data_IF_509929854622
#
_entry.id   IF_509929854622
#
_cell.length_a   1.000
_cell.length_b   1.000
_cell.length_c   1.000
_cell.angle_alpha   90.00
_cell.angle_beta   90.00
_cell.angle_gamma   90.00
#
_symmetry.space_group_name_H-M   'P 1'
#
loop_
_entity.id
_entity.type
_entity.pdbx_description
1 polymer ?
#
# COMPACT_ATOMS: atom_id res chain seq x y z
N UNK A 1 -18.40 -33.50 61.41
CA UNK A 1 -18.08 -31.77 61.28
C UNK A 1 -16.28 -31.40 60.95
N UNK A 2 -16.01 -30.75 60.26
CA UNK A 2 -14.38 -30.54 60.18
C UNK A 2 -13.39 -31.59 60.34
N UNK A 3 -12.42 -31.15 59.78
CA UNK A 3 -11.43 -30.32 58.72
C UNK A 3 -9.76 -30.77 58.55
N UNK A 4 -9.75 -31.19 57.60
CA UNK A 4 -8.22 -31.75 57.81
C UNK A 4 -7.30 -30.59 57.43
N UNK A 5 -6.28 -30.39 58.19
CA UNK A 5 -4.90 -29.42 58.62
C UNK A 5 -4.26 -30.41 56.77
N UNK A 6 -4.00 -28.77 56.14
CA UNK A 6 -2.81 -28.75 55.02
C UNK A 6 -2.61 -27.78 55.49
N UNK A 7 -1.09 -28.09 55.34
CA UNK A 7 0.17 -26.90 55.52
C UNK A 7 0.42 -25.88 54.30
N UNK A 8 0.00 -24.69 54.94
CA UNK A 8 0.55 -23.48 53.68
C UNK A 8 1.58 -22.98 53.48
N UNK A 9 2.44 -23.79 52.48
CA UNK A 9 3.61 -23.02 51.88
C UNK A 9 3.36 -21.69 51.67
N UNK A 10 3.85 -20.40 52.29
CA UNK A 10 3.80 -19.34 52.00
C UNK A 10 5.22 -18.85 50.84
N UNK A 11 4.65 -18.98 49.35
CA UNK A 11 5.69 -18.40 48.62
C UNK A 11 5.32 -16.75 48.39
N UNK A 12 6.44 -16.41 49.23
CA UNK A 12 6.31 -14.29 48.87
C UNK A 12 6.71 -14.37 47.70
N UNK A 13 5.78 -13.63 46.71
CA UNK A 13 6.18 -13.05 45.46
C UNK A 13 6.35 -11.60 45.88
N UNK A 14 7.51 -10.90 45.33
CA UNK A 14 8.29 -9.24 45.83
C UNK A 14 7.35 -8.83 44.44
N UNK A 15 6.45 -8.09 44.43
CA UNK A 15 5.86 -6.98 43.76
C UNK A 15 5.72 -5.82 44.14
N UNK A 16 6.92 -4.75 43.89
CA UNK A 16 6.81 -3.57 44.52
C UNK A 16 7.77 -3.06 44.16
N UNK A 17 8.55 -3.10 42.61
CA UNK A 17 9.31 -2.05 41.85
C UNK A 17 9.13 -2.81 40.21
N UNK A 18 8.64 -2.29 39.78
CA UNK A 18 8.70 -2.43 37.75
C UNK A 18 7.41 -1.74 37.31
N UNK A 19 7.09 -0.33 37.50
CA UNK A 19 6.11 0.23 36.33
C UNK A 19 7.07 0.99 35.81
N UNK A 20 8.19 1.92 36.16
CA UNK A 20 8.71 2.77 35.23
C UNK A 20 9.64 2.35 34.47
N UNK A 21 10.21 1.20 34.24
CA UNK A 21 11.31 0.16 33.97
C UNK A 21 10.55 -0.48 32.84
N UNK A 22 9.59 -0.93 32.70
CA UNK A 22 8.67 -1.09 31.79
C UNK A 22 8.36 -0.50 30.48
N UNK A 23 7.87 0.53 30.59
CA UNK A 23 7.51 1.71 30.12
C UNK A 23 8.67 2.51 29.45
N UNK A 24 9.80 2.31 29.76
CA UNK A 24 10.98 2.82 29.46
C UNK A 24 11.49 1.89 28.68
N UNK A 25 11.72 0.87 28.69
CA UNK A 25 12.12 -0.35 27.74
C UNK A 25 11.08 -0.30 26.32
N UNK A 26 10.10 -0.48 26.98
CA UNK A 26 8.54 -0.23 25.65
C UNK A 26 9.12 1.50 24.70
N UNK A 27 8.87 2.42 25.01
CA UNK A 27 9.59 3.36 24.24
C UNK A 27 10.93 2.92 23.73
N UNK A 28 11.55 2.52 24.56
CA UNK A 28 13.32 2.18 24.08
C UNK A 28 13.12 1.58 22.56
N UNK A 29 12.08 0.10 22.65
CA UNK A 29 11.69 -0.75 21.37
C UNK A 29 10.61 -0.15 20.42
N UNK A 30 10.12 1.13 21.08
CA UNK A 30 9.24 1.61 19.94
C UNK A 30 10.15 2.78 18.99
N UNK A 31 10.90 3.56 19.75
CA UNK A 31 12.11 4.85 19.34
C UNK A 31 12.87 3.67 18.47
N UNK A 32 13.62 2.64 18.97
CA UNK A 32 14.30 1.11 18.12
C UNK A 32 13.45 1.32 16.54
N UNK A 33 12.65 0.43 16.71
CA UNK A 33 11.59 0.44 16.01
C UNK A 33 11.52 1.95 15.01
N UNK A 34 11.14 2.61 15.47
CA UNK A 34 10.95 3.85 14.74
C UNK A 34 12.34 4.59 13.73
N UNK A 35 13.45 4.23 14.19
CA UNK A 35 14.93 4.20 13.84
C UNK A 35 15.19 3.54 12.75
N UNK A 36 14.47 2.34 12.56
CA UNK A 36 15.24 1.39 11.54
C UNK A 36 13.95 1.52 9.87
N UNK A 37 13.27 2.57 9.94
CA UNK A 37 12.90 2.54 8.70
C UNK A 37 13.81 3.84 7.87
N UNK A 38 15.09 3.43 8.10
CA UNK A 38 15.34 4.46 6.55
C UNK A 38 15.03 3.41 5.00
N UNK A 39 13.63 4.04 4.99
CA UNK A 39 13.22 3.48 3.30
C UNK A 39 13.94 3.82 2.27
N UNK A 40 14.37 2.97 1.89
CA UNK A 40 15.54 3.25 0.79
C UNK A 40 14.63 3.59 -0.12
N UNK A 41 15.40 5.02 -0.71
CA UNK A 41 14.87 5.42 -1.89
C UNK A 41 14.25 4.45 -3.13
N UNK A 42 12.92 4.74 -3.21
CA UNK A 42 12.50 3.41 -4.43
C UNK A 42 12.65 4.65 -5.24
N UNK A 43 13.59 3.82 -6.10
CA UNK A 43 13.78 4.49 -7.35
C UNK A 43 13.34 3.85 -8.35
N UNK A 44 12.80 4.64 -9.53
CA UNK A 44 11.88 4.04 -10.16
C UNK A 44 12.19 3.54 -12.01
N UNK A 45 11.95 2.38 -12.47
CA UNK A 45 12.53 1.69 -13.29
C UNK A 45 12.16 2.07 -14.32
N UNK A 46 12.87 2.15 -15.83
CA UNK A 46 12.32 2.04 -16.53
C UNK A 46 11.29 0.20 -17.43
N UNK A 47 10.15 0.86 -17.64
CA UNK A 47 9.63 -0.27 -18.13
C UNK A 47 9.46 -0.33 -19.76
N UNK A 48 9.56 0.69 -20.30
CA UNK A 48 9.24 0.38 -21.33
C UNK A 48 9.91 -0.84 -22.61
N UNK A 49 10.95 -1.77 -22.11
CA UNK A 49 11.43 -2.67 -22.53
C UNK A 49 10.68 -3.94 -22.46
N UNK A 50 9.61 -3.94 -21.82
CA UNK A 50 9.35 -5.19 -21.01
C UNK A 50 8.22 -5.44 -21.78
N UNK A 51 8.19 -6.62 -22.31
CA UNK A 51 6.97 -7.63 -23.34
C UNK A 51 6.08 -7.60 -22.00
N UNK A 52 5.06 -8.68 -22.12
CA UNK A 52 3.97 -8.56 -21.55
C UNK A 52 3.84 -9.55 -20.49
N UNK A 53 5.06 -10.47 -21.52
CA UNK A 53 5.32 -12.12 -20.42
C UNK A 53 6.24 -11.14 -19.89
N UNK A 54 7.50 -10.67 -19.78
CA UNK A 54 8.48 -9.98 -18.98
C UNK A 54 7.59 -9.51 -17.68
N UNK A 55 6.42 -8.51 -18.08
CA UNK A 55 5.85 -7.54 -17.21
C UNK A 55 5.23 -8.78 -16.03
N UNK A 56 4.55 -9.71 -16.48
CA UNK A 56 3.92 -10.88 -16.20
C UNK A 56 4.60 -11.20 -15.01
N UNK A 57 5.83 -12.44 -15.48
CA UNK A 57 6.90 -12.79 -15.05
C UNK A 57 7.33 -12.02 -13.48
N UNK A 58 7.22 -10.72 -13.73
CA UNK A 58 8.25 -9.37 -12.66
C UNK A 58 7.03 -9.28 -11.63
N UNK A 59 5.92 -9.51 -11.82
CA UNK A 59 4.52 -9.08 -11.14
C UNK A 59 4.24 -10.70 -10.22
N UNK A 60 4.69 -11.87 -11.05
CA UNK A 60 4.89 -13.10 -10.19
C UNK A 60 6.17 -12.88 -8.78
N UNK A 61 6.99 -12.49 -9.55
CA UNK A 61 8.32 -12.35 -8.86
C UNK A 61 8.10 -11.53 -7.24
N UNK A 62 7.70 -10.31 -7.80
CA UNK A 62 7.06 -9.25 -6.75
C UNK A 62 6.21 -9.87 -5.86
N UNK A 63 5.26 -10.72 -6.24
CA UNK A 63 4.23 -11.51 -5.54
C UNK A 63 4.48 -12.30 -4.20
N UNK A 64 5.86 -12.92 -5.11
CA UNK A 64 6.44 -13.85 -4.15
C UNK A 64 7.50 -13.05 -2.90
N UNK A 65 7.19 -11.72 -3.10
CA UNK A 65 7.90 -11.08 -1.64
C UNK A 65 7.62 -10.67 -1.23
N UNK A 66 5.97 -10.57 -1.14
CA UNK A 66 4.86 -10.26 -0.34
C UNK A 66 4.42 -11.34 0.64
N UNK A 67 3.87 -10.44 2.08
CA UNK A 67 3.70 -11.62 2.73
C UNK A 67 2.57 -12.61 2.34
N UNK A 68 2.19 -13.71 2.91
CA UNK A 68 0.78 -14.43 2.14
C UNK A 68 -0.30 -14.11 2.59
N UNK A 69 -0.39 -12.87 4.16
CA UNK A 69 -1.99 -11.97 4.12
C UNK A 69 -1.97 -10.62 3.40
N UNK A 70 -1.30 -10.23 2.48
CA UNK A 70 -1.08 -9.67 1.45
C UNK A 70 -1.11 -9.55 -0.03
N UNK A 71 -2.18 -8.34 -0.86
CA UNK A 71 -2.55 -8.37 -2.27
C UNK A 71 -1.38 -7.71 -2.83
N UNK A 72 -0.77 -7.78 -3.85
CA UNK A 72 -0.13 -7.12 -5.49
C UNK A 72 -1.60 -6.31 -5.87
N UNK A 73 -1.15 -5.24 -5.49
CA UNK A 73 -1.77 -4.12 -6.55
C UNK A 73 -1.37 -3.19 -6.88
N UNK A 74 -1.90 -2.21 -8.32
CA UNK A 74 -1.02 -0.96 -8.79
C UNK A 74 -1.99 0.06 -8.62
N UNK A 75 -1.24 1.14 -8.21
CA UNK A 75 -1.82 3.22 -8.19
C UNK A 75 -1.21 3.20 -9.82
N UNK A 76 -2.05 3.78 -10.38
CA UNK A 76 -1.58 4.86 -11.76
C UNK A 76 -1.09 5.83 -11.26
N UNK A 77 -0.65 6.98 -11.86
CA UNK A 77 -0.20 8.07 -11.75
C UNK A 77 0.80 8.99 -12.88
N UNK A 78 0.42 10.21 -12.66
CA UNK A 78 1.75 11.07 -13.42
C UNK A 78 2.71 10.83 -12.79
N UNK A 79 4.19 11.65 -13.69
CA UNK A 79 5.51 11.06 -13.01
C UNK A 79 5.75 12.47 -11.73
N UNK A 80 4.99 13.59 -11.87
CA UNK A 80 4.72 15.04 -11.21
C UNK A 80 4.63 14.36 -9.68
N UNK A 81 3.04 13.82 -9.49
CA UNK A 81 2.94 12.98 -8.88
C UNK A 81 3.46 11.78 -7.87
N UNK A 82 3.83 11.03 -8.27
CA UNK A 82 5.19 10.04 -8.61
C UNK A 82 6.36 10.66 -7.49
N UNK A 83 6.91 11.76 -8.31
CA UNK A 83 7.94 12.48 -7.61
C UNK A 83 7.85 12.91 -5.77
N UNK A 84 6.30 13.33 -5.75
CA UNK A 84 5.93 13.57 -4.62
C UNK A 84 5.80 12.95 -3.62
N UNK A 85 4.87 11.27 -4.17
CA UNK A 85 5.25 10.33 -3.36
C UNK A 85 6.14 9.36 -2.83
N UNK A 86 7.09 9.50 -4.00
CA UNK A 86 8.54 9.21 -3.30
C UNK A 86 9.41 9.51 -3.12
N UNK A 87 9.38 11.32 -2.78
CA UNK A 87 10.09 11.96 -2.06
C UNK A 87 10.56 11.35 -0.69
N UNK A 88 11.71 11.70 -0.06
CA UNK A 88 11.94 11.80 1.04
C UNK A 88 11.49 12.53 2.04
N UNK A 89 11.17 11.52 3.07
CA UNK A 89 9.65 12.25 4.05
C UNK A 89 8.46 12.69 3.46
N UNK A 90 8.28 11.82 2.69
CA UNK A 90 6.55 11.98 2.20
C UNK A 90 6.09 10.41 3.25
N UNK A 91 4.57 11.32 3.14
CA UNK A 91 3.92 10.32 3.61
C UNK A 91 3.35 9.12 3.05
N UNK A 92 3.53 9.00 1.31
CA UNK A 92 2.88 8.04 0.57
C UNK A 92 1.74 8.74 -0.02
N UNK A 93 0.90 7.32 -0.27
CA UNK A 93 -0.79 8.22 -1.20
C UNK A 93 -1.68 8.68 -0.41
N UNK A 94 -1.91 10.32 -0.54
CA UNK A 94 -2.54 10.60 -0.09
C UNK A 94 -4.11 10.15 -0.74
N UNK A 95 -5.68 9.73 0.14
CA UNK A 95 -6.65 9.72 0.47
C UNK A 95 -7.45 10.38 -0.60
N UNK A 96 -8.10 10.78 -0.97
CA UNK A 96 -8.74 12.15 -1.43
C UNK A 96 -10.25 12.02 -0.72
N UNK A 97 -10.61 13.33 0.05
CA UNK A 97 -11.25 13.60 0.98
C UNK A 97 -12.54 13.44 -0.17
N UNK A 98 -12.91 13.28 -1.44
CA UNK A 98 -13.92 12.93 -2.05
C UNK A 98 -14.15 12.18 -3.29
N UNK A 99 -15.32 11.70 -4.14
CA UNK A 99 -15.40 10.84 -5.04
C UNK A 99 -16.12 10.16 -5.34
N UNK A 100 -16.30 9.07 -5.88
CA UNK A 100 -17.47 8.45 -6.62
C UNK A 100 -17.71 7.48 -5.38
N UNK A 101 -17.11 7.24 -4.41
CA UNK A 101 -17.11 6.45 -3.06
C UNK A 101 -17.62 7.22 -2.02
N UNK A 102 -16.98 8.54 -1.68
CA UNK A 102 -17.38 9.11 -0.52
C UNK A 102 -15.86 9.42 -0.33
N UNK A 103 -14.72 9.72 -1.07
CA UNK A 103 -13.27 9.96 -0.49
C UNK A 103 -12.42 8.23 -0.47
N UNK A 104 -11.23 8.50 -0.61
CA UNK A 104 -10.22 7.12 -0.25
C UNK A 104 -9.28 7.24 -1.18
N UNK A 105 -8.38 6.04 -1.18
CA UNK A 105 -7.35 6.04 -2.07
C UNK A 105 -8.02 5.07 -3.09
N UNK A 106 -7.45 5.12 -4.63
CA UNK A 106 -7.83 4.00 -5.65
C UNK A 106 -6.91 3.84 -6.09
N UNK A 107 -7.24 2.15 -6.12
CA UNK A 107 -6.11 1.44 -6.90
C UNK A 107 -6.69 0.55 -7.85
N UNK A 108 -5.95 -0.10 -8.60
CA UNK A 108 -6.13 -1.26 -9.52
C UNK A 108 -5.56 -2.71 -9.35
N UNK A 109 -6.74 -3.47 -9.20
CA UNK A 109 -6.70 -4.73 -8.86
C UNK A 109 -5.77 -5.34 -10.23
N UNK A 110 -5.93 -5.01 -11.60
CA UNK A 110 -5.30 -5.60 -12.55
C UNK A 110 -3.66 -5.03 -12.93
N UNK A 111 -2.85 -5.80 -13.14
CA UNK A 111 -1.63 -5.55 -13.50
C UNK A 111 -1.67 -4.81 -14.73
N UNK A 112 -0.20 -4.09 -15.08
CA UNK A 112 0.06 -3.74 -16.62
C UNK A 112 -0.45 -4.55 -17.69
N UNK A 113 0.03 -6.18 -17.71
CA UNK A 113 -0.14 -7.06 -18.54
C UNK A 113 -1.49 -7.15 -18.79
N UNK A 114 -2.43 -7.32 -17.71
CA UNK A 114 -3.57 -7.84 -18.09
C UNK A 114 -4.98 -6.87 -18.82
N UNK A 115 -4.22 -5.61 -18.52
CA UNK A 115 -4.64 -4.39 -18.89
C UNK A 115 -3.52 -3.84 -20.72
N UNK A 116 -2.98 -5.27 -21.23
CA UNK A 116 -2.70 -5.33 -22.50
C UNK A 116 -1.65 -4.43 -22.64
N UNK A 117 -0.74 -4.61 -21.31
CA UNK A 117 0.98 -3.77 -21.90
C UNK A 117 1.28 -4.75 -22.91
N UNK A 118 2.26 -4.00 -23.68
CA UNK A 118 3.40 -4.19 -24.26
C UNK A 118 4.27 -3.65 -24.42
N UNK A 119 5.80 -3.68 -24.97
CA UNK A 119 6.91 -2.63 -25.10
C UNK A 119 6.38 -1.76 -25.98
N UNK A 120 7.07 -0.24 -24.81
CA UNK A 120 6.44 1.19 -25.12
C UNK A 120 4.94 1.46 -25.24
N UNK A 121 4.71 1.10 -23.84
CA UNK A 121 2.88 1.18 -23.53
C UNK A 121 2.46 0.71 -24.94
N UNK A 122 2.90 0.10 -25.30
CA UNK A 122 2.05 -0.86 -27.03
C UNK A 122 0.72 -1.28 -26.60
N UNK A 123 0.58 -2.21 -27.34
CA UNK A 123 -0.66 -3.27 -27.28
C UNK A 123 -1.88 -1.90 -27.39
N UNK A 124 -3.08 -2.76 -26.25
CA UNK A 124 -4.09 -1.82 -25.79
C UNK A 124 -4.29 -1.22 -24.56
N UNK A 125 -2.83 -1.36 -24.27
CA UNK A 125 -2.56 -0.87 -22.62
C UNK A 125 -3.19 0.40 -22.36
N UNK A 126 -2.85 1.56 -22.98
CA UNK A 126 -3.44 3.16 -22.53
C UNK A 126 -5.15 2.98 -23.04
N UNK A 127 -5.44 2.40 -23.87
CA UNK A 127 -7.11 2.27 -23.62
C UNK A 127 -7.60 1.34 -23.06
N UNK A 128 -7.08 0.15 -22.43
CA UNK A 128 -7.67 -0.73 -21.36
C UNK A 128 -7.61 0.71 -19.99
N UNK A 129 -6.17 0.65 -19.44
CA UNK A 129 -6.11 1.79 -18.46
C UNK A 129 -6.84 2.75 -18.24
N UNK A 130 -7.18 3.31 -19.46
CA UNK A 130 -7.70 4.20 -19.25
C UNK A 130 -9.30 4.15 -19.40
N UNK A 131 -10.24 3.62 -19.95
CA UNK A 131 -11.41 2.33 -19.74
C UNK A 131 -11.47 2.62 -17.83
N UNK A 132 -10.46 1.59 -17.43
CA UNK A 132 -10.58 1.28 -15.67
C UNK A 132 -10.58 2.30 -14.62
N UNK A 133 -9.60 3.30 -15.27
CA UNK A 133 -9.23 4.23 -14.25
C UNK A 133 -10.47 5.62 -14.45
N UNK A 134 -10.71 5.82 -15.47
CA UNK A 134 -12.01 6.81 -15.80
C UNK A 134 -13.37 6.86 -16.55
N UNK A 135 -13.42 5.32 -16.91
CA UNK A 135 -14.61 5.26 -17.48
C UNK A 135 -14.94 5.68 -18.80
N UNK A 136 -16.08 5.45 -19.02
CA UNK A 136 -17.00 6.56 -20.42
C UNK A 136 -16.00 7.94 -20.06
N UNK A 137 -15.69 8.49 -19.13
CA UNK A 137 -14.73 9.56 -19.72
C UNK A 137 -13.24 9.39 -20.10
N UNK A 138 -12.76 8.40 -20.48
CA UNK A 138 -11.63 8.02 -20.84
C UNK A 138 -10.85 8.99 -21.75
N UNK A 139 -11.44 9.41 -22.78
CA UNK A 139 -11.09 10.02 -23.69
C UNK A 139 -10.80 11.97 -23.01
N UNK A 140 -11.35 12.17 -21.46
CA UNK A 140 -11.25 13.30 -21.10
C UNK A 140 -10.49 13.39 -20.41
N UNK A 141 -9.49 12.70 -19.94
CA UNK A 141 -8.57 11.95 -18.79
C UNK A 141 -7.20 13.14 -19.22
N UNK A 142 -6.88 13.50 -17.68
CA UNK A 142 -5.67 14.41 -17.63
C UNK A 142 -4.34 12.77 -18.57
N UNK A 143 -3.32 14.24 -19.12
CA UNK A 143 -2.34 13.10 -19.83
C UNK A 143 -2.02 12.21 -18.90
N UNK A 144 -1.87 11.07 -19.59
CA UNK A 144 -2.73 9.50 -19.03
C UNK A 144 -0.98 9.31 -17.95
N UNK A 145 -1.59 8.00 -17.79
CA UNK A 145 -0.48 7.24 -16.97
C UNK A 145 0.73 7.25 -17.37
N UNK A 146 1.59 7.81 -16.58
CA UNK A 146 3.18 8.17 -16.71
C UNK A 146 3.79 6.98 -15.88
N UNK A 147 2.99 6.51 -14.46
CA UNK A 147 3.99 5.57 -13.70
C UNK A 147 2.71 5.39 -13.33
N UNK A 148 3.37 3.49 -12.88
CA UNK A 148 2.60 2.38 -12.19
C UNK A 148 3.81 2.27 -10.59
N UNK A 149 2.88 2.34 -10.00
CA UNK A 149 3.30 1.96 -8.37
C UNK A 149 2.74 0.80 -8.04
N UNK A 150 3.77 0.05 -7.86
CA UNK A 150 2.98 -1.42 -6.96
C UNK A 150 3.29 -1.70 -5.53
N UNK A 151 1.73 -1.86 -5.20
CA UNK A 151 1.67 -1.76 -3.84
C UNK A 151 1.37 -2.98 -3.27
N UNK A 152 1.70 -3.09 -1.84
CA UNK A 152 1.52 -4.20 -0.65
C UNK A 152 0.45 -3.84 -0.17
N UNK A 153 -0.94 -4.80 -0.12
CA UNK A 153 -2.36 -4.18 0.51
C UNK A 153 -2.50 -5.16 1.54
N UNK A 154 -2.69 -5.34 2.37
CA UNK A 154 -3.75 -6.54 3.19
C UNK A 154 -4.65 -6.82 2.74
N UNK A 155 -5.16 -8.20 2.76
CA UNK A 155 -5.71 -9.09 2.22
C UNK A 155 -7.58 -8.44 2.73
N UNK A 156 -7.28 -8.17 4.36
CA UNK A 156 -8.70 -7.61 4.80
C UNK A 156 -9.25 -6.51 4.20
N UNK A 157 -8.31 -4.98 4.06
CA UNK A 157 -7.74 -3.73 3.28
C UNK A 157 -8.60 -4.48 2.00
N UNK A 158 -7.84 -5.12 1.20
CA UNK A 158 -8.76 -5.34 0.07
C UNK A 158 -10.06 -6.30 -0.12
N UNK A 159 -10.41 -6.76 0.99
CA UNK A 159 -12.10 -7.18 1.21
C UNK A 159 -13.05 -6.16 1.43
N UNK A 160 -12.90 -5.42 2.56
CA UNK A 160 -13.20 -4.96 2.81
C UNK A 160 -13.17 -2.94 1.70
N UNK A 161 -12.36 -3.23 0.64
CA UNK A 161 -12.06 -1.62 -0.29
C UNK A 161 -13.79 -2.34 -0.92
N UNK A 162 -13.94 -0.92 -1.22
CA UNK A 162 -15.40 -0.27 -2.31
C UNK A 162 -14.80 -0.95 -3.48
N UNK A 163 -15.75 -1.32 -4.44
CA UNK A 163 -16.05 -1.21 -6.09
C UNK A 163 -16.32 -0.30 -6.68
N UNK A 164 -16.24 -0.38 -7.70
CA UNK A 164 -16.33 1.22 -8.63
C UNK A 164 -17.54 0.73 -9.59
N UNK A 165 -18.74 1.34 -9.76
CA UNK A 165 -19.73 0.19 -11.19
C UNK A 165 -18.99 1.22 -12.53
N UNK A 166 -18.76 0.36 -13.56
CA UNK A 166 -18.51 -0.05 -14.52
C UNK A 166 -16.65 0.06 -14.78
N UNK A 167 -15.99 -0.09 -13.71
CA UNK A 167 -14.82 0.35 -13.62
C UNK A 167 -14.63 -1.17 -12.57
N UNK A 168 -14.49 -2.28 -12.75
CA UNK A 168 -14.45 -3.72 -12.28
C UNK A 168 -12.74 -3.73 -11.90
N UNK A 169 -11.78 -3.52 -11.84
CA UNK A 169 -10.44 -3.30 -11.89
C UNK A 169 -10.33 -2.65 -10.79
N UNK A 170 -11.50 -1.29 -10.63
CA UNK A 170 -10.69 -0.19 -9.24
C UNK A 170 -11.29 -0.66 -8.34
N UNK A 171 -10.46 -0.39 -7.33
CA UNK A 171 -11.23 -0.65 -5.47
C UNK A 171 -11.02 1.02 -4.82
N UNK A 172 -11.06 1.19 -4.20
CA UNK A 172 -11.39 2.15 -3.00
C UNK A 172 -11.34 2.02 -1.81
N UNK A 173 -10.06 1.59 -1.09
CA UNK A 173 -9.56 2.05 0.22
C UNK A 173 -10.13 2.90 0.47
N UNK A 174 -10.94 2.63 2.14
CA UNK A 174 -11.39 4.17 2.89
C UNK A 174 -10.50 4.34 3.90
N UNK A 175 -10.57 5.69 4.11
CA UNK A 175 -9.66 6.10 4.44
C UNK A 175 -8.99 5.89 6.24
N UNK A 176 -9.86 5.56 6.78
CA UNK A 176 -9.81 4.63 8.33
C UNK A 176 -9.10 3.26 8.11
N UNK A 177 -8.98 2.50 6.64
CA UNK A 177 -7.92 2.03 6.74
C UNK A 177 -6.52 1.65 5.90
N UNK A 178 -6.33 3.51 5.41
CA UNK A 178 -5.05 3.49 5.46
C UNK A 178 -4.23 3.89 6.57
N UNK A 179 -4.72 4.07 7.88
CA UNK A 179 -4.06 4.27 8.90
C UNK A 179 -4.70 5.50 9.72
N UNK A 180 -4.17 6.18 10.34
CA UNK A 180 -4.46 7.38 11.33
C UNK A 180 -4.57 8.59 10.92
N UNK A 181 -5.60 9.80 10.33
CA UNK A 181 -5.29 11.01 9.93
C UNK A 181 -4.09 11.96 10.68
N UNK A 182 -3.14 12.50 9.77
CA UNK A 182 -2.27 13.15 9.82
C UNK A 182 -2.47 14.11 10.54
N UNK A 183 -1.75 15.15 10.68
CA UNK A 183 -2.17 16.32 11.50
C UNK A 183 -2.49 17.54 10.12
N UNK A 184 -2.70 17.06 8.87
CA UNK A 184 -3.17 17.81 8.03
C UNK A 184 -4.67 17.54 7.26
N UNK A 185 -5.13 16.24 8.40
CA UNK A 185 -6.54 16.05 8.04
C UNK A 185 -6.53 14.96 6.63
N UNK A 186 -5.45 14.38 6.25
CA UNK A 186 -5.61 13.46 5.23
C UNK A 186 -4.99 12.12 5.96
N UNK A 187 -5.62 11.25 5.75
CA UNK A 187 -4.74 9.87 5.64
C UNK A 187 -4.27 9.35 4.52
N UNK A 188 -3.50 8.85 4.83
CA UNK A 188 -1.84 8.26 3.70
C UNK A 188 -1.92 6.69 3.67
N UNK A 189 -1.63 6.23 3.03
CA UNK A 189 -1.48 4.88 2.65
C UNK A 189 0.62 5.10 2.77
N UNK A 190 1.26 4.18 3.82
CA UNK A 190 2.82 4.65 4.15
C UNK A 190 3.30 4.40 2.62
N UNK A 191 4.31 4.91 2.17
CA UNK A 191 5.08 4.78 1.48
C UNK A 191 5.62 3.48 1.77
N UNK A 192 6.14 2.71 2.76
CA UNK A 192 6.62 1.25 2.90
C UNK A 192 5.94 0.46 2.05
N UNK A 193 4.49 0.69 2.11
CA UNK A 193 3.91 0.15 1.18
C UNK A 193 3.98 -0.67 0.07
N UNK A 194 4.65 0.84 -1.43
CA UNK A 194 5.16 0.96 -2.11
C UNK A 194 6.39 -0.40 -2.01
N UNK A 195 6.23 -1.30 -2.90
CA UNK A 195 7.21 -2.19 -3.34
C UNK A 195 8.56 -2.24 -4.51
N UNK A 196 7.90 -1.36 -5.48
CA UNK A 196 8.19 -0.85 -6.82
C UNK A 196 7.66 0.17 -7.44
N UNK A 197 8.43 1.02 -8.11
CA UNK A 197 8.11 2.08 -9.52
C UNK A 197 8.13 1.83 -10.60
N UNK A 198 7.43 2.36 -11.21
CA UNK A 198 7.87 1.82 -12.60
C UNK A 198 7.62 2.84 -14.01
N UNK A 199 8.18 3.59 -14.29
CA UNK A 199 8.56 4.35 -15.32
C UNK A 199 7.56 4.28 -16.32
N UNK A 200 6.81 4.55 -16.66
CA UNK A 200 6.17 3.42 -18.50
C UNK A 200 6.22 4.31 -19.18
N UNK A 201 6.91 5.74 -19.36
CA UNK A 201 7.37 6.65 -20.32
C UNK A 201 9.04 6.30 -21.04
N UNK A 202 9.69 5.21 -19.92
CA UNK A 202 10.52 5.31 -20.60
C UNK A 202 11.46 4.16 -20.95
N UNK A 203 11.94 3.82 -22.16
CA UNK A 203 12.64 2.48 -22.93
C UNK A 203 13.81 1.54 -21.43
#
# INVERSE_FOLDING_TARGET
>A
VSRQALASVSIAWPWRETGESIVRELDAATSAMSSLSVDPAIDMEGAGRFTAEEFANTCVALKKQIMQIEELACHFTTLESAKFILAKGSHGLRASKGGQAGGGLSICVKMPHELGWDRRRGGNFLKNVGKELWGEKAAQAPAGTQVCLMLRIRENIMKGSKTVPGRPAIRIIEADDLGDAMPDGHSYLSQSRIIKAYNLMQD
#
